data_IF_597355132812
#
_entry.id   IF_597355132812
#
_cell.length_a   1.000
_cell.length_b   1.000
_cell.length_c   1.000
_cell.angle_alpha   90.00
_cell.angle_beta   90.00
_cell.angle_gamma   90.00
#
_symmetry.space_group_name_H-M   'P 1'
#
loop_
_entity.id
_entity.type
_entity.pdbx_description
1 polymer ?
#
# COMPACT_ATOMS: atom_id res chain seq x y z
N UNK A 1 -49.20 -23.14 15.89
CA UNK A 1 -47.94 -23.61 16.75
C UNK A 1 -46.39 -23.77 15.72
N UNK A 2 -47.16 -25.41 15.18
CA UNK A 2 -45.84 -26.01 14.04
C UNK A 2 -44.77 -24.98 13.09
N UNK A 3 -46.14 -24.41 12.50
CA UNK A 3 -45.65 -22.80 11.65
C UNK A 3 -44.52 -22.26 11.37
N UNK A 4 -44.98 -21.59 13.16
CA UNK A 4 -44.52 -20.52 13.61
C UNK A 4 -42.96 -20.71 14.05
N UNK A 5 -43.06 -21.87 14.92
CA UNK A 5 -41.56 -22.89 15.39
C UNK A 5 -40.60 -23.46 13.93
N UNK A 6 -41.61 -23.40 12.69
CA UNK A 6 -39.94 -23.93 11.87
C UNK A 6 -39.98 -22.23 10.57
N UNK A 7 -40.59 -21.31 11.08
CA UNK A 7 -40.48 -20.20 10.82
C UNK A 7 -39.32 -19.55 11.33
N UNK A 8 -39.46 -19.59 12.70
CA UNK A 8 -38.35 -18.86 13.67
C UNK A 8 -36.94 -19.89 13.96
N UNK A 9 -37.33 -21.35 13.36
CA UNK A 9 -35.95 -21.87 13.11
C UNK A 9 -35.00 -21.58 11.92
N UNK A 10 -35.60 -20.97 10.83
CA UNK A 10 -35.28 -20.72 9.49
C UNK A 10 -34.82 -19.72 9.73
N UNK A 11 -35.29 -18.24 10.46
CA UNK A 11 -34.78 -17.03 10.92
C UNK A 11 -33.35 -17.37 11.87
N UNK A 12 -33.61 -18.41 12.82
CA UNK A 12 -32.23 -18.60 13.60
C UNK A 12 -31.30 -18.97 12.73
N UNK A 13 -31.24 -19.85 12.12
CA UNK A 13 -30.34 -20.66 10.95
C UNK A 13 -29.96 -19.76 9.74
N UNK A 14 -30.71 -18.58 9.61
CA UNK A 14 -30.06 -17.58 8.82
C UNK A 14 -29.08 -16.33 9.39
N UNK A 15 -29.54 -16.27 10.88
CA UNK A 15 -28.68 -15.53 11.37
C UNK A 15 -27.71 -16.28 11.83
N UNK A 16 -27.53 -17.20 12.31
CA UNK A 16 -26.11 -17.87 12.57
C UNK A 16 -25.32 -18.04 10.92
N UNK A 17 -25.83 -17.78 9.77
CA UNK A 17 -24.21 -17.49 8.71
C UNK A 17 -23.84 -16.63 8.34
N UNK A 18 -23.90 -15.47 9.01
CA UNK A 18 -23.09 -14.22 8.91
C UNK A 18 -21.75 -14.25 9.50
N UNK A 19 -21.04 -15.05 8.74
CA UNK A 19 -19.81 -15.03 9.30
C UNK A 19 -19.24 -13.50 8.86
N UNK A 20 -19.31 -12.69 9.99
CA UNK A 20 -18.61 -11.29 9.82
C UNK A 20 -17.46 -11.48 8.25
N UNK A 21 -17.46 -10.82 7.33
CA UNK A 21 -16.72 -10.92 6.19
C UNK A 21 -15.52 -10.16 6.55
N UNK A 22 -14.15 -10.74 6.46
CA UNK A 22 -12.88 -10.43 6.79
C UNK A 22 -13.09 -9.19 5.47
N UNK A 23 -13.78 -7.86 6.27
CA UNK A 23 -13.32 -6.90 4.90
C UNK A 23 -12.00 -6.58 4.98
N UNK A 24 -11.26 -6.35 5.95
CA UNK A 24 -9.73 -5.71 6.24
C UNK A 24 -9.07 -6.36 5.60
N UNK A 25 -9.32 -7.97 5.23
CA UNK A 25 -8.29 -8.54 5.34
C UNK A 25 -7.28 -9.05 5.88
N UNK A 26 -7.46 -9.24 7.81
CA UNK A 26 -6.93 -9.33 8.53
C UNK A 26 -6.24 -10.29 8.76
N UNK A 27 -7.08 -12.05 8.55
CA UNK A 27 -6.76 -12.68 8.32
C UNK A 27 -5.26 -13.45 7.19
N UNK A 28 -5.28 -12.35 6.37
CA UNK A 28 -4.76 -12.81 4.86
C UNK A 28 -3.45 -13.13 5.48
N UNK A 29 -2.31 -12.60 6.58
CA UNK A 29 -0.83 -12.46 6.58
C UNK A 29 -0.66 -12.67 8.40
N UNK A 30 -1.85 -13.00 9.20
CA UNK A 30 -1.76 -13.31 10.03
C UNK A 30 -0.64 -14.56 10.38
N UNK A 31 -0.49 -16.03 10.04
CA UNK A 31 0.39 -16.71 10.05
C UNK A 31 1.62 -16.21 9.64
N UNK A 32 1.72 -16.09 8.37
CA UNK A 32 2.75 -15.21 8.14
C UNK A 32 3.92 -14.74 9.00
N UNK A 33 2.56 -13.62 9.44
CA UNK A 33 3.45 -12.04 10.17
C UNK A 33 3.74 -13.01 11.95
N UNK A 34 3.16 -13.85 12.06
CA UNK A 34 3.52 -15.04 13.49
C UNK A 34 4.79 -15.62 13.30
N UNK A 35 4.98 -16.08 11.71
CA UNK A 35 5.99 -16.87 11.77
C UNK A 35 7.40 -16.27 11.34
N UNK A 36 7.29 -14.81 11.10
CA UNK A 36 7.92 -13.92 10.83
C UNK A 36 9.72 -13.95 11.93
N UNK A 37 10.56 -14.00 11.47
CA UNK A 37 11.62 -13.94 12.05
C UNK A 37 12.07 -12.48 12.83
N UNK A 38 13.11 -12.57 14.00
CA UNK A 38 13.26 -10.87 13.92
C UNK A 38 13.97 -10.80 12.62
N UNK A 39 14.47 -9.63 12.10
CA UNK A 39 15.44 -8.76 11.12
C UNK A 39 16.64 -9.83 11.43
N UNK A 40 17.42 -9.77 10.26
CA UNK A 40 18.94 -10.07 10.52
C UNK A 40 19.60 -8.74 10.68
N UNK A 41 20.91 -9.10 11.73
CA UNK A 41 21.71 -8.05 11.95
C UNK A 41 22.50 -7.63 10.73
N UNK A 42 22.39 -6.34 10.65
CA UNK A 42 22.74 -5.59 9.13
C UNK A 42 21.64 -5.46 8.10
N UNK A 43 20.97 -6.36 8.31
CA UNK A 43 19.53 -6.24 7.72
C UNK A 43 18.18 -5.72 7.55
N UNK A 44 18.16 -4.22 7.48
CA UNK A 44 16.72 -3.66 7.81
C UNK A 44 15.75 -4.68 7.49
N UNK A 45 14.47 -4.66 7.79
CA UNK A 45 12.96 -4.83 7.34
C UNK A 45 12.89 -4.13 6.52
N UNK A 46 12.27 -3.84 5.50
CA UNK A 46 11.79 -3.38 4.92
C UNK A 46 9.52 -3.80 4.01
N UNK A 47 8.86 -3.43 4.61
CA UNK A 47 7.35 -3.89 3.99
C UNK A 47 7.01 -2.84 3.42
N UNK A 48 6.82 -3.83 2.11
CA UNK A 48 6.12 -3.21 0.75
C UNK A 48 4.19 -2.92 1.24
N UNK A 49 3.64 -2.24 1.82
CA UNK A 49 2.72 -1.76 1.98
C UNK A 49 1.54 -1.61 0.41
N UNK A 50 1.03 -2.93 -0.07
CA UNK A 50 -0.40 -2.01 -1.27
C UNK A 50 -1.40 -3.26 -1.63
N UNK A 51 -1.75 -2.96 -2.79
CA UNK A 51 -2.74 -4.08 -3.10
C UNK A 51 -2.12 -4.94 -4.10
N UNK A 52 -3.17 -5.46 -5.24
CA UNK A 52 -2.72 -6.02 -6.09
C UNK A 52 -1.02 -6.43 -6.96
N UNK A 53 -0.58 -4.92 -7.18
CA UNK A 53 1.00 -4.36 -7.64
C UNK A 53 1.67 -5.01 -6.88
N UNK A 54 1.28 -4.87 -5.03
CA UNK A 54 2.45 -5.24 -4.24
C UNK A 54 2.42 -6.68 -4.32
N UNK A 55 1.15 -7.11 -3.93
CA UNK A 55 0.64 -8.73 -4.05
C UNK A 55 1.58 -9.78 -5.01
N UNK A 56 1.31 -9.57 -6.57
CA UNK A 56 1.95 -10.15 -6.88
C UNK A 56 3.73 -10.33 -7.63
N UNK A 57 4.03 -8.92 -7.16
CA UNK A 57 5.35 -8.85 -7.58
C UNK A 57 6.67 -9.83 -7.11
N UNK A 58 6.23 -10.30 -5.54
CA UNK A 58 7.11 -11.25 -5.29
C UNK A 58 7.24 -12.83 -6.67
N UNK A 59 6.00 -13.22 -7.00
CA UNK A 59 5.85 -13.84 -8.32
C UNK A 59 6.03 -13.89 -9.03
N UNK A 60 6.36 -12.42 -9.77
CA UNK A 60 7.10 -11.75 -11.05
C UNK A 60 8.75 -11.72 -10.59
N UNK A 61 9.17 -11.73 -9.24
CA UNK A 61 10.63 -11.34 -9.17
C UNK A 61 10.93 -11.72 -7.81
N UNK A 62 10.72 -12.66 -7.56
CA UNK A 62 11.27 -13.25 -6.75
C UNK A 62 12.51 -13.19 -5.75
N UNK A 63 13.97 -12.81 -6.44
CA UNK A 63 14.86 -12.51 -6.02
C UNK A 63 15.22 -10.83 -5.61
N UNK A 64 14.17 -10.36 -5.71
CA UNK A 64 13.95 -9.07 -5.00
C UNK A 64 13.50 -9.17 -3.87
N UNK A 65 12.53 -9.97 -3.08
CA UNK A 65 12.31 -10.35 -1.46
C UNK A 65 12.92 -11.27 -0.80
N UNK A 66 13.78 -12.58 -1.89
CA UNK A 66 14.41 -13.61 -1.39
C UNK A 66 15.52 -13.10 -0.56
N UNK A 67 15.78 -13.29 0.76
CA UNK A 67 16.79 -12.89 1.59
C UNK A 67 17.06 -11.64 1.64
N UNK A 68 16.28 -10.43 1.31
CA UNK A 68 16.72 -8.95 1.08
C UNK A 68 16.25 -8.62 1.96
N UNK A 69 15.49 -8.79 2.92
CA UNK A 69 14.78 -8.04 4.23
C UNK A 69 13.80 -7.21 3.47
N UNK A 70 13.07 -6.89 2.44
CA UNK A 70 11.83 -6.69 1.74
C UNK A 70 10.72 -7.81 2.16
N UNK A 71 9.61 -7.36 2.51
CA UNK A 71 8.78 -8.03 2.93
C UNK A 71 6.97 -7.58 2.15
N UNK A 72 6.47 -8.05 1.02
CA UNK A 72 4.89 -7.66 0.11
C UNK A 72 3.99 -7.94 1.00
N UNK A 73 3.20 -7.02 1.80
CA UNK A 73 1.73 -7.17 2.16
C UNK A 73 0.98 -6.37 1.48
N UNK A 74 0.96 -6.99 0.44
CA UNK A 74 -0.08 -6.53 -0.39
C UNK A 74 -1.16 -7.41 -0.69
N UNK A 75 -2.55 -6.96 -0.89
CA UNK A 75 -4.14 -7.81 -0.61
C UNK A 75 -4.89 -7.30 -1.93
N UNK A 76 -4.89 -7.98 -2.99
CA UNK A 76 -5.53 -7.69 -4.63
C UNK A 76 -7.11 -6.73 -4.27
N UNK A 77 -7.07 -5.69 -4.78
CA UNK A 77 -8.56 -5.35 -4.98
C UNK A 77 -8.74 -4.41 -3.74
N UNK A 78 -7.70 -4.12 -2.89
CA UNK A 78 -7.73 -3.12 -1.51
C UNK A 78 -7.91 -1.89 -1.91
N UNK A 79 -8.56 -1.32 -1.50
CA UNK A 79 -8.78 0.37 -1.03
C UNK A 79 -8.02 0.39 0.06
N UNK A 80 -6.97 1.94 0.10
CA UNK A 80 -7.13 2.61 1.35
C UNK A 80 -7.19 2.31 2.49
N UNK A 81 -8.35 2.52 2.64
CA UNK A 81 -8.94 2.29 4.38
C UNK A 81 -8.80 0.93 4.78
N UNK A 82 -9.17 -0.08 3.69
CA UNK A 82 -8.84 -1.64 3.96
C UNK A 82 -7.43 -1.80 4.50
N UNK A 83 -6.33 -1.57 3.87
CA UNK A 83 -4.81 -1.10 4.08
C UNK A 83 -4.51 -0.37 5.34
N UNK A 84 -5.33 0.66 5.72
CA UNK A 84 -5.36 1.58 6.91
C UNK A 84 -5.53 0.68 8.67
N UNK A 85 -6.68 0.18 7.91
CA UNK A 85 -7.51 -0.92 8.93
C UNK A 85 -6.73 -2.28 9.29
N UNK A 86 -5.93 -2.84 8.29
CA UNK A 86 -4.83 -4.06 9.15
C UNK A 86 -3.24 -3.55 8.98
N UNK A 87 -2.94 -1.78 8.96
CA UNK A 87 -1.41 -1.64 9.28
C UNK A 87 -1.08 -1.92 10.23
N UNK A 88 -1.63 -1.74 11.51
CA UNK A 88 -0.66 -1.92 12.83
C UNK A 88 -0.21 -3.18 12.58
N UNK A 89 -1.17 -4.65 12.40
CA UNK A 89 -0.44 -5.96 12.21
C UNK A 89 0.16 -6.29 11.05
N UNK A 90 0.27 -5.47 9.67
CA UNK A 90 1.13 -5.88 8.78
C UNK A 90 2.18 -5.51 8.46
N UNK A 91 2.16 -4.22 9.48
CA UNK A 91 3.46 -2.80 9.35
C UNK A 91 4.18 -2.57 10.61
N UNK A 92 2.91 -2.08 11.47
CA UNK A 92 3.80 -2.12 12.80
C UNK A 92 4.42 -2.88 13.52
N UNK A 93 3.44 -4.24 13.80
CA UNK A 93 3.81 -5.60 14.45
C UNK A 93 5.05 -6.01 13.98
N UNK A 94 4.95 -5.85 12.75
CA UNK A 94 6.99 -6.53 12.14
C UNK A 94 7.72 -5.94 12.57
N UNK A 95 7.79 -4.63 13.73
CA UNK A 95 8.54 -3.95 13.49
C UNK A 95 10.05 -3.48 12.24
N UNK A 96 9.20 -3.30 11.19
CA UNK A 96 10.44 -2.70 9.78
C UNK A 96 11.28 -1.21 10.26
N UNK A 97 12.23 -1.22 9.51
CA UNK A 97 12.91 0.12 9.43
C UNK A 97 12.20 1.04 8.56
N UNK A 98 11.32 0.43 7.69
CA UNK A 98 10.79 1.35 6.81
C UNK A 98 9.77 0.31 6.14
N UNK A 99 8.76 1.36 5.86
CA UNK A 99 7.69 0.76 4.69
C UNK A 99 6.88 1.86 3.51
N UNK A 100 6.99 1.18 2.79
CA UNK A 100 6.70 1.95 1.35
C UNK A 100 5.15 1.64 1.19
N UNK A 101 4.34 2.53 1.14
CA UNK A 101 3.27 2.87 0.89
C UNK A 101 2.64 3.29 -0.90
N UNK A 102 2.28 1.37 -1.04
CA UNK A 102 1.55 2.15 -2.59
C UNK A 102 0.02 1.52 -2.74
N UNK A 103 -0.85 2.88 -2.58
CA UNK A 103 -2.50 3.19 -2.45
C UNK A 103 -3.11 3.81 -3.16
N UNK A 104 -4.43 3.60 -3.36
CA UNK A 104 -5.22 4.81 -4.46
C UNK A 104 -5.61 3.67 -6.22
N UNK A 105 -5.24 2.77 -6.30
CA UNK A 105 -5.72 2.16 -7.67
C UNK A 105 -7.17 1.49 -7.52
N UNK A 106 -7.24 0.45 -6.35
CA UNK A 106 -8.67 0.45 -6.17
C UNK A 106 -9.60 1.61 -5.65
N UNK A 107 -9.15 2.31 -4.47
CA UNK A 107 -10.05 3.94 -4.37
C UNK A 107 -10.61 4.35 -6.05
N UNK A 108 -9.68 4.69 -7.32
CA UNK A 108 -9.74 5.31 -8.35
C UNK A 108 -10.88 4.16 -9.32
N UNK A 109 -10.32 2.64 -9.05
CA UNK A 109 -11.30 1.90 -9.56
C UNK A 109 -12.77 1.90 -8.90
N UNK A 110 -13.09 2.32 -7.63
CA UNK A 110 -14.37 2.30 -7.02
C UNK A 110 -14.64 1.20 -6.71
N UNK A 111 -13.22 0.09 -6.24
CA UNK A 111 -14.02 -0.75 -5.53
C UNK A 111 -14.90 -1.08 -4.58
N UNK A 112 -14.74 -0.23 -3.44
CA UNK A 112 -15.73 -0.37 -2.66
C UNK A 112 -16.35 0.83 -1.92
N UNK A 113 -16.70 1.47 -3.20
CA UNK A 113 -17.50 3.04 -3.48
C UNK A 113 -17.09 4.02 -4.73
N UNK A 114 -17.96 4.92 -4.46
CA UNK A 114 -17.75 6.28 -5.13
C UNK A 114 -16.40 7.14 -4.70
N UNK A 115 -15.31 6.89 -5.45
CA UNK A 115 -13.88 7.56 -5.48
C UNK A 115 -14.41 9.06 -4.91
N UNK A 116 -13.25 8.99 -3.62
CA UNK A 116 -13.13 10.33 -3.04
C UNK A 116 -11.84 10.50 -2.76
N UNK A 117 -11.11 11.33 -3.44
CA UNK A 117 -9.82 11.98 -3.41
C UNK A 117 -9.51 12.56 -1.68
N UNK A 118 -9.95 13.20 -1.13
CA UNK A 118 -9.57 13.83 0.36
C UNK A 118 -9.84 12.34 1.10
N UNK A 119 -10.37 11.32 1.33
CA UNK A 119 -10.00 10.44 1.68
C UNK A 119 -9.77 9.24 1.45
N UNK A 120 -9.29 9.16 0.33
CA UNK A 120 -8.14 8.30 -0.35
C UNK A 120 -6.60 9.16 0.26
N UNK A 121 -6.30 9.94 0.05
CA UNK A 121 -5.11 10.55 0.65
C UNK A 121 -5.22 10.85 2.08
N UNK A 122 -5.90 11.16 2.70
CA UNK A 122 -6.19 10.97 4.19
C UNK A 122 -6.01 9.38 4.82
N UNK A 123 -6.23 8.48 4.39
CA UNK A 123 -5.83 6.92 4.75
C UNK A 123 -4.34 7.13 5.06
N UNK A 124 -3.64 7.49 3.46
CA UNK A 124 -2.54 7.16 3.29
C UNK A 124 -1.28 8.19 4.27
N UNK A 125 -2.25 9.66 4.19
CA UNK A 125 -1.45 10.41 5.32
C UNK A 125 -1.60 9.91 6.41
N UNK A 126 -2.70 8.89 7.24
CA UNK A 126 -2.96 8.51 8.43
C UNK A 126 -2.03 7.58 8.62
N UNK A 127 -1.53 6.26 8.07
CA UNK A 127 -1.38 5.20 7.40
C UNK A 127 0.64 5.92 7.58
N UNK A 128 1.21 6.97 7.33
CA UNK A 128 2.43 7.61 7.19
C UNK A 128 2.57 8.17 8.81
N UNK A 129 1.40 8.70 9.04
CA UNK A 129 1.57 9.31 10.88
C UNK A 129 1.53 7.89 11.53
N UNK A 130 1.18 7.03 11.50
CA UNK A 130 0.96 5.81 12.48
C UNK A 130 2.55 5.04 12.18
N UNK A 131 2.84 5.18 10.90
CA UNK A 131 4.54 4.57 11.14
C UNK A 131 5.37 5.05 11.96
N UNK A 132 5.26 6.88 11.42
CA UNK A 132 6.36 7.77 12.08
C UNK A 132 6.49 8.14 13.12
N UNK A 133 4.88 7.77 13.90
CA UNK A 133 4.40 7.70 15.42
C UNK A 133 5.25 6.36 16.04
N UNK A 134 5.42 5.30 15.51
CA UNK A 134 6.19 3.85 15.48
C UNK A 134 7.59 3.78 15.39
N UNK A 135 8.53 4.84 14.73
CA UNK A 135 9.66 5.11 14.58
C UNK A 135 9.80 4.29 13.13
N UNK A 136 8.87 4.69 12.05
CA UNK A 136 8.76 3.46 11.14
C UNK A 136 9.15 4.51 9.91
N UNK A 137 10.49 4.83 9.50
CA UNK A 137 10.62 5.43 8.33
C UNK A 137 9.60 4.95 7.24
N UNK A 138 9.09 5.84 6.26
CA UNK A 138 7.87 5.88 5.59
C UNK A 138 8.83 6.55 4.17
N UNK A 139 8.26 5.68 2.83
CA UNK A 139 8.25 6.22 1.18
C UNK A 139 7.01 5.93 0.65
N UNK A 140 6.61 7.13 0.18
CA UNK A 140 5.33 7.18 -0.50
C UNK A 140 5.62 6.92 -2.07
N UNK A 141 4.74 6.31 -2.88
CA UNK A 141 4.90 6.22 -3.92
C UNK A 141 3.75 6.70 -4.68
N UNK A 142 3.63 6.93 -6.24
CA UNK A 142 2.63 7.40 -6.84
C UNK A 142 2.02 6.02 -7.33
N UNK A 143 0.35 6.22 -7.58
CA UNK A 143 -0.54 5.00 -8.10
C UNK A 143 -0.07 5.19 -9.65
N UNK A 144 0.14 3.78 -9.78
CA UNK A 144 0.39 3.40 -11.38
C UNK A 144 -0.23 4.28 -12.40
N UNK A 145 0.31 4.67 -13.57
CA UNK A 145 -0.57 4.90 -14.54
C UNK A 145 -1.85 4.04 -15.34
N UNK A 146 -3.01 4.35 -15.15
CA UNK A 146 -4.10 3.82 -15.84
C UNK A 146 -5.36 4.27 -16.69
N UNK A 147 -5.11 4.35 -18.04
CA UNK A 147 -6.36 4.43 -19.03
C UNK A 147 -7.49 4.21 -18.28
N UNK A 148 -7.99 2.93 -17.50
CA UNK A 148 -8.84 2.59 -17.44
C UNK A 148 -9.15 1.00 -16.70
N UNK A 149 -10.24 0.69 -16.47
CA UNK A 149 -10.36 -0.54 -15.52
C UNK A 149 -10.90 -1.42 -16.49
N UNK A 150 -10.23 -2.58 -16.83
CA UNK A 150 -11.42 -3.75 -17.60
C UNK A 150 -12.67 -4.17 -16.61
N UNK A 151 -12.44 -3.94 -15.00
CA UNK A 151 -13.47 -4.47 -14.26
C UNK A 151 -14.55 -3.19 -13.82
N UNK A 152 -14.33 -2.12 -14.60
CA UNK A 152 -14.86 -0.56 -14.68
C UNK A 152 -14.89 -0.20 -16.04
N UNK A 153 -15.59 -0.66 -16.84
CA UNK A 153 -15.58 -0.30 -17.86
C UNK A 153 -16.30 1.12 -18.43
N UNK A 154 -17.34 1.66 -17.28
CA UNK A 154 -18.03 2.86 -17.52
C UNK A 154 -16.94 4.04 -16.83
N UNK A 155 -15.82 3.58 -15.93
CA UNK A 155 -15.10 4.55 -15.70
C UNK A 155 -14.02 5.32 -16.84
N UNK A 156 -14.78 6.43 -17.30
CA UNK A 156 -13.62 6.83 -18.58
C UNK A 156 -12.49 7.95 -18.16
N UNK A 157 -12.26 8.13 -16.67
CA UNK A 157 -11.75 9.57 -16.45
C UNK A 157 -10.53 8.67 -15.39
N UNK A 158 -10.07 7.64 -15.71
CA UNK A 158 -9.13 7.09 -14.68
C UNK A 158 -7.88 7.61 -14.97
N UNK A 159 -7.69 8.16 -15.67
CA UNK A 159 -5.91 8.72 -15.93
C UNK A 159 -6.07 9.92 -14.89
N UNK A 160 -7.62 10.57 -15.06
CA UNK A 160 -7.42 12.11 -14.59
C UNK A 160 -7.35 12.01 -12.82
N UNK A 161 -7.82 11.08 -12.40
CA UNK A 161 -8.31 10.52 -11.19
C UNK A 161 -7.51 9.91 -10.47
N UNK A 162 -6.07 9.13 -11.34
CA UNK A 162 -4.59 9.21 -10.98
C UNK A 162 -3.94 10.40 -10.68
N UNK A 163 -3.90 11.34 -12.33
CA UNK A 163 -3.05 12.25 -11.66
C UNK A 163 -3.30 13.63 -10.91
N UNK A 164 -4.46 13.70 -10.18
CA UNK A 164 -4.96 14.23 -9.56
C UNK A 164 -4.51 14.02 -8.15
N UNK A 165 -4.66 12.58 -7.91
CA UNK A 165 -4.20 12.75 -6.18
C UNK A 165 -2.41 12.08 -6.23
N UNK A 166 -2.13 11.83 -7.56
CA UNK A 166 -0.25 11.84 -7.69
C UNK A 166 0.60 13.26 -7.24
N UNK A 167 -0.45 14.00 -7.55
CA UNK A 167 0.35 15.16 -7.28
C UNK A 167 0.10 15.83 -5.58
N UNK A 168 -1.24 15.48 -5.39
CA UNK A 168 -1.19 15.34 -3.47
C UNK A 168 -0.22 15.04 -3.04
N UNK A 169 -0.06 13.72 -3.21
CA UNK A 169 0.81 12.75 -2.48
C UNK A 169 2.52 13.13 -2.72
N UNK A 170 2.58 13.79 -4.01
CA UNK A 170 4.02 14.12 -4.06
C UNK A 170 4.01 15.28 -2.78
N UNK A 171 3.12 16.10 -3.07
CA UNK A 171 3.19 17.75 -2.33
C UNK A 171 3.74 17.51 -0.99
N UNK A 172 3.17 16.41 -0.39
CA UNK A 172 2.47 15.98 1.26
C UNK A 172 3.93 15.34 1.38
N UNK A 173 4.39 14.43 0.82
CA UNK A 173 5.56 14.07 0.71
C UNK A 173 6.53 14.91 0.61
N UNK A 174 6.78 15.48 -0.32
CA UNK A 174 7.90 16.96 -0.03
C UNK A 174 7.70 17.62 1.05
N UNK A 175 6.54 17.75 1.31
CA UNK A 175 6.22 18.40 2.82
C UNK A 175 6.42 18.72 3.92
N UNK A 176 6.87 17.04 4.02
CA UNK A 176 7.41 16.35 5.39
C UNK A 176 8.43 15.91 5.38
N UNK A 177 9.38 15.57 4.18
CA UNK A 177 10.65 15.52 3.76
C UNK A 177 11.22 13.86 3.37
N UNK A 178 9.49 13.28 3.36
CA UNK A 178 9.64 12.18 3.16
C UNK A 178 9.68 11.62 1.54
N UNK A 179 11.26 10.46 1.08
CA UNK A 179 11.19 9.65 -0.24
C UNK A 179 9.78 9.51 -1.26
N UNK A 180 9.56 10.17 -2.12
CA UNK A 180 8.71 9.50 -2.79
C UNK A 180 9.02 9.04 -4.31
N UNK A 181 8.47 8.37 -4.46
CA UNK A 181 8.56 7.30 -5.68
C UNK A 181 8.12 7.39 -6.65
N UNK A 182 8.33 7.93 -8.05
CA UNK A 182 7.87 8.42 -9.37
C UNK A 182 7.21 7.34 -10.45
N UNK A 183 6.46 6.18 -9.91
CA UNK A 183 6.47 4.85 -10.62
C UNK A 183 5.61 5.59 -12.11
N UNK A 184 4.61 6.42 -11.60
CA UNK A 184 3.72 6.79 -12.78
C UNK A 184 4.41 7.59 -13.52
N UNK A 185 5.25 8.27 -13.48
CA UNK A 185 6.07 9.29 -14.54
C UNK A 185 7.41 8.07 -15.35
N UNK A 186 7.84 7.28 -14.55
CA UNK A 186 8.66 5.88 -15.31
C UNK A 186 7.88 5.34 -15.86
N UNK A 187 6.35 4.86 -16.15
CA UNK A 187 5.99 4.11 -16.35
C UNK A 187 4.68 4.40 -17.34
N UNK A 188 4.34 5.65 -17.20
CA UNK A 188 3.45 6.30 -18.73
C UNK A 188 4.12 6.20 -19.38
N UNK A 189 3.16 5.71 -20.71
CA UNK A 189 3.05 6.02 -22.48
C UNK A 189 2.78 8.06 -22.35
N UNK A 190 3.79 8.41 -23.33
CA UNK A 190 3.34 10.02 -23.78
C UNK A 190 2.70 10.48 -25.09
N UNK A 191 1.50 9.55 -24.94
CA UNK A 191 0.30 9.95 -25.55
C UNK A 191 -0.69 11.05 -24.76
N UNK A 192 -2.04 10.89 -25.31
CA UNK A 192 -3.30 11.78 -24.33
C UNK A 192 -4.16 10.95 -23.56
N UNK A 193 -4.01 9.53 -23.85
CA UNK A 193 -4.63 8.40 -22.99
C UNK A 193 -3.71 7.93 -21.99
N UNK A 194 -2.90 8.32 -21.48
CA UNK A 194 -1.74 8.18 -20.47
C UNK A 194 -1.57 7.29 -19.61
N UNK A 195 -1.36 5.97 -20.22
CA UNK A 195 -2.18 4.78 -19.61
C UNK A 195 -0.92 4.04 -19.56
N UNK A 196 -0.67 3.06 -18.81
CA UNK A 196 0.67 2.24 -18.52
C UNK A 196 0.84 1.69 -20.41
N UNK A 197 2.29 1.57 -19.82
CA UNK A 197 2.97 1.61 -21.18
C UNK A 197 2.77 -0.33 -21.39
N UNK A 198 2.38 -0.74 -22.56
CA UNK A 198 1.81 -1.58 -22.99
C UNK A 198 3.21 -3.04 -22.71
N UNK A 199 4.49 -2.47 -22.89
CA UNK A 199 5.59 -3.13 -22.35
C UNK A 199 5.80 -3.44 -20.73
N UNK A 200 5.27 -2.99 -20.00
CA UNK A 200 5.38 -2.55 -18.25
C UNK A 200 4.12 -4.15 -18.32
N UNK A 201 2.92 -3.97 -18.68
CA UNK A 201 1.79 -4.71 -18.31
C UNK A 201 0.96 -5.64 -19.51
N UNK A 202 -0.02 -6.29 -19.33
CA UNK A 202 -0.65 -6.97 -20.28
C UNK A 202 -2.20 -6.65 -20.27
N UNK A 203 -2.90 -5.90 -19.39
CA UNK A 203 -3.62 -5.56 -18.86
C UNK A 203 -4.27 -4.35 -18.48
N UNK A 204 -2.88 -3.44 -18.69
CA UNK A 204 -3.06 -1.93 -18.34
C UNK A 204 -2.60 -1.20 -17.26
N UNK A 205 -2.93 -2.21 -16.24
CA UNK A 205 -2.88 -2.24 -14.52
C UNK A 205 -1.87 -2.84 -13.86
N UNK A 206 -1.67 -4.27 -14.16
CA UNK A 206 -0.70 -4.80 -13.51
C UNK A 206 0.09 -4.65 -13.99
N UNK A 207 1.56 -4.44 -13.61
CA UNK A 207 2.95 -4.69 -13.98
C UNK A 207 3.21 -6.12 -14.70
N UNK A 208 4.11 -6.53 -15.28
CA UNK A 208 4.54 -7.96 -15.80
C UNK A 208 5.98 -7.82 -15.00
N UNK A 209 6.94 -8.82 -15.21
CA UNK A 209 8.50 -8.49 -14.91
C UNK A 209 8.93 -7.57 -15.33
N UNK A 210 9.21 -6.93 -16.50
CA UNK A 210 10.04 -6.12 -16.94
C UNK A 210 9.12 -4.42 -16.56
N UNK A 211 8.33 -4.47 -16.14
CA UNK A 211 7.31 -3.67 -15.40
C UNK A 211 7.96 -3.42 -13.87
N UNK A 212 8.56 -4.86 -13.51
CA UNK A 212 8.86 -4.88 -11.92
C UNK A 212 10.14 -4.10 -11.71
N UNK A 213 11.09 -4.69 -12.95
CA UNK A 213 12.05 -4.19 -13.14
C UNK A 213 12.28 -2.94 -13.17
N UNK A 214 11.97 -1.90 -13.65
CA UNK A 214 11.67 -0.45 -13.70
C UNK A 214 11.47 -0.03 -12.23
N UNK A 215 10.18 -0.73 -11.32
CA UNK A 215 9.87 -0.06 -10.08
C UNK A 215 10.64 -0.25 -9.09
N UNK A 216 11.68 -1.49 -9.20
CA UNK A 216 12.91 -1.82 -8.22
C UNK A 216 13.37 -0.99 -7.60
N UNK A 217 14.98 -0.67 -8.90
CA UNK A 217 15.72 0.52 -8.69
C UNK A 217 15.36 1.89 -8.19
N UNK A 218 14.10 2.22 -8.49
CA UNK A 218 13.51 3.35 -7.71
C UNK A 218 12.71 3.25 -6.20
N UNK A 219 12.47 2.14 -6.09
CA UNK A 219 12.31 2.03 -4.76
C UNK A 219 13.33 1.83 -4.06
N UNK A 220 14.27 1.03 -4.42
CA UNK A 220 15.72 0.66 -3.48
C UNK A 220 16.31 1.67 -2.98
N UNK A 221 16.42 2.79 -4.49
CA UNK A 221 16.98 4.62 -4.07
C UNK A 221 16.18 4.89 -3.07
N UNK A 222 15.22 5.46 -2.73
CA UNK A 222 14.16 6.10 -1.57
C UNK A 222 14.26 5.14 -0.48
N UNK A 223 14.33 3.77 -0.42
CA UNK A 223 14.40 3.04 0.80
C UNK A 223 15.89 3.03 1.49
N UNK A 224 16.98 3.34 0.72
CA UNK A 224 18.06 3.83 0.97
C UNK A 224 18.16 5.27 1.64
N UNK A 225 17.69 6.51 0.96
CA UNK A 225 17.47 7.48 1.59
C UNK A 225 16.77 7.96 2.93
N UNK A 226 15.71 7.16 2.93
CA UNK A 226 14.71 7.00 4.06
C UNK A 226 15.90 5.99 4.71
N UNK A 227 16.69 5.05 4.83
CA UNK A 227 17.24 4.46 6.03
C UNK A 227 18.27 5.84 6.33
N UNK A 228 18.94 6.41 5.46
CA UNK A 228 20.24 7.24 5.79
C UNK A 228 19.52 8.66 6.52
N UNK A 229 18.17 9.05 6.04
CA UNK A 229 17.93 10.40 7.10
C UNK A 229 17.19 9.73 8.58
N UNK A 230 16.90 8.69 8.65
CA UNK A 230 16.86 7.73 10.32
C UNK A 230 17.57 7.24 10.87
N UNK A 231 18.80 7.24 10.34
CA UNK A 231 20.23 7.02 10.80
C UNK A 231 21.33 8.84 11.43
N UNK A 232 20.78 9.74 10.70
CA UNK A 232 21.35 10.51 11.31
C UNK A 232 20.26 11.23 12.49
N UNK A 233 21.63 11.42 13.78
CA UNK A 233 21.04 11.94 14.60
C UNK A 233 20.33 13.29 14.35
N UNK A 234 18.87 13.84 14.97
CA UNK A 234 18.35 15.11 15.21
C UNK A 234 19.21 15.82 15.99
N UNK A 235 20.44 16.93 15.36
CA UNK A 235 20.78 17.84 15.67
C UNK A 235 20.15 18.60 15.90
N UNK A 236 18.69 18.97 15.42
CA UNK A 236 18.22 19.89 15.79
C UNK A 236 16.77 19.74 17.21
N UNK A 237 17.45 18.39 18.25
CA UNK A 237 16.11 18.69 19.02
C UNK A 237 16.89 19.58 20.14
N UNK A 238 16.43 20.61 20.20
CA UNK A 238 16.55 21.49 21.25
C UNK A 238 15.87 21.04 22.56
N UNK A 239 14.80 20.51 22.30
CA UNK A 239 14.05 20.01 23.26
C UNK A 239 14.66 18.65 24.24
N UNK A 240 15.47 17.84 23.89
CA UNK A 240 16.53 16.91 24.16
C UNK A 240 17.29 16.82 25.11
N UNK A 241 17.66 18.27 25.13
CA UNK A 241 18.68 19.39 25.88
C UNK A 241 18.55 19.49 27.39
N UNK A 242 16.82 19.45 27.69
CA UNK A 242 16.56 20.13 28.66
C UNK A 242 15.95 19.36 29.99
N UNK A 243 16.25 17.56 29.49
CA UNK A 243 16.27 16.66 30.78
C UNK A 243 17.49 16.10 31.03
N UNK A 244 18.19 16.55 31.41
CA UNK A 244 19.79 15.73 31.45
C UNK A 244 20.64 16.75 32.77
N UNK A 245 19.44 17.68 33.46
CA UNK A 245 20.21 18.68 35.15
C UNK A 245 19.38 17.95 36.02
#
# INVERSE_FOLDING_TARGET
>A
MKRYLIMLAVVLLAAASAVAQDWGGLQRFADANAALAAPAEGQPRVVLMGDSITEIWPDNHPAFFDGTGYIGRGISGQVSAQMLVRFRQDVIDLHPAVVVINAGTNDVAENQGPYNEDFTLGNIISMTELAQANGIAVVLTSVLPAAGFRWRPALTDAADKIAAPNKRIRAYAESKGIPYVDYYASMVVDDPSRALNPAYSKDGVHPVPKGYAVMEPLVVEAVNAALNAASQPDEDCAACRKWGE
#
